data_IF_989118154485
#
_entry.id   IF_989118154485
#
_cell.length_a   1.000
_cell.length_b   1.000
_cell.length_c   1.000
_cell.angle_alpha   90.00
_cell.angle_beta   90.00
_cell.angle_gamma   90.00
#
_symmetry.space_group_name_H-M   'P 1'
#
loop_
_entity.id
_entity.type
_entity.pdbx_description
1 polymer ?
#
# COMPACT_ATOMS: atom_id res chain seq x y z
N UNK A 1 32.81 11.60 9.96
CA UNK A 1 31.91 13.39 10.50
C UNK A 1 30.81 12.84 11.29
N UNK A 2 30.71 12.80 12.51
CA UNK A 2 30.05 12.14 13.18
C UNK A 2 29.07 13.51 13.56
N UNK A 3 27.68 12.90 13.03
CA UNK A 3 26.43 13.86 13.30
C UNK A 3 26.27 13.55 14.28
N UNK A 4 25.91 15.00 14.97
CA UNK A 4 24.86 14.34 16.69
C UNK A 4 23.58 14.51 16.43
N UNK A 5 22.89 13.75 17.32
CA UNK A 5 21.37 13.61 17.92
C UNK A 5 20.42 14.70 17.37
N UNK A 6 21.71 16.09 18.34
CA UNK A 6 21.29 17.49 18.62
C UNK A 6 21.18 17.97 17.37
N UNK A 7 21.89 18.24 16.40
CA UNK A 7 22.84 18.57 15.36
C UNK A 7 21.69 18.33 14.05
N UNK A 8 21.56 16.38 14.19
CA UNK A 8 20.41 16.29 13.24
C UNK A 8 18.77 16.48 13.57
N UNK A 9 18.49 16.87 15.32
CA UNK A 9 17.31 17.33 15.93
C UNK A 9 16.99 18.84 15.20
N UNK A 10 17.97 19.66 15.10
CA UNK A 10 17.73 21.02 14.76
C UNK A 10 17.60 21.26 13.31
N UNK A 11 18.38 20.32 12.35
CA UNK A 11 18.28 20.02 10.99
C UNK A 11 16.80 19.78 10.43
N UNK A 12 16.29 18.56 10.82
CA UNK A 12 15.30 17.75 10.41
C UNK A 12 13.69 18.24 11.31
N UNK A 13 14.12 19.27 12.25
CA UNK A 13 12.67 19.45 12.95
C UNK A 13 12.13 18.50 14.14
N UNK A 14 12.71 17.35 14.30
CA UNK A 14 12.08 16.18 15.36
C UNK A 14 12.99 16.11 15.88
N UNK A 15 12.34 16.13 17.34
CA UNK A 15 13.03 16.01 18.86
C UNK A 15 13.76 15.57 18.81
N UNK A 16 15.04 15.39 20.46
CA UNK A 16 15.80 14.72 20.66
C UNK A 16 15.13 13.57 20.75
N UNK A 17 14.55 13.51 21.49
CA UNK A 17 13.58 12.43 22.29
C UNK A 17 13.18 11.42 21.33
N UNK A 18 12.62 11.47 20.25
CA UNK A 18 11.85 11.18 19.03
C UNK A 18 13.60 10.34 18.22
N UNK A 19 14.13 11.11 17.85
CA UNK A 19 15.39 10.54 17.18
C UNK A 19 16.09 9.14 18.54
N UNK A 20 16.48 9.50 19.30
CA UNK A 20 16.75 8.64 20.70
C UNK A 20 15.94 7.30 20.45
N UNK A 21 14.58 7.48 20.70
CA UNK A 21 13.28 6.51 19.90
C UNK A 21 13.69 5.75 19.10
N UNK A 22 14.08 6.24 17.69
CA UNK A 22 14.19 5.62 16.78
C UNK A 22 15.28 4.96 16.69
N UNK A 23 16.69 4.89 17.25
CA UNK A 23 17.90 4.39 16.67
C UNK A 23 17.44 3.06 18.25
N UNK A 24 16.93 3.65 19.10
CA UNK A 24 16.92 2.46 20.16
C UNK A 24 15.67 1.78 20.11
N UNK A 25 15.05 1.73 18.77
CA UNK A 25 13.58 0.91 18.42
C UNK A 25 12.73 0.99 20.10
N UNK A 26 12.92 1.84 20.61
CA UNK A 26 11.66 1.98 21.59
C UNK A 26 10.95 2.72 21.22
N UNK A 27 9.51 2.34 20.69
CA UNK A 27 8.07 2.81 20.68
C UNK A 27 8.12 3.48 18.81
N UNK A 28 7.09 3.98 18.75
CA UNK A 28 6.67 4.36 17.29
C UNK A 28 7.45 6.26 17.23
N UNK A 29 7.58 5.91 15.51
CA UNK A 29 8.29 7.36 14.82
C UNK A 29 6.72 7.53 13.87
N UNK A 30 6.26 8.61 14.03
CA UNK A 30 5.55 9.10 12.67
C UNK A 30 6.03 9.11 10.93
N UNK A 31 5.47 8.68 10.21
CA UNK A 31 5.76 8.88 8.98
C UNK A 31 6.96 9.81 8.69
N UNK A 32 5.81 11.29 8.88
CA UNK A 32 6.35 12.40 8.21
C UNK A 32 7.71 12.49 9.26
N UNK A 33 8.11 12.51 10.61
CA UNK A 33 9.15 12.42 10.96
C UNK A 33 10.77 11.60 10.20
N UNK A 34 10.21 10.76 10.26
CA UNK A 34 11.07 9.82 9.68
C UNK A 34 11.59 10.08 8.43
N UNK A 35 10.14 10.56 7.49
CA UNK A 35 10.97 11.10 5.96
C UNK A 35 11.81 12.24 6.07
N UNK A 36 11.42 13.67 7.33
CA UNK A 36 12.30 14.57 7.62
C UNK A 36 13.47 14.14 8.47
N UNK A 37 13.48 12.91 8.83
CA UNK A 37 15.46 12.76 8.71
C UNK A 37 16.20 12.04 7.96
N UNK A 38 15.53 11.23 6.81
CA UNK A 38 15.61 10.43 6.05
C UNK A 38 16.03 11.32 4.74
N UNK A 39 15.17 12.74 4.74
CA UNK A 39 15.70 13.78 3.82
C UNK A 39 16.66 14.64 4.17
N UNK A 40 16.88 14.56 5.78
CA UNK A 40 18.17 15.27 6.13
C UNK A 40 19.44 14.51 6.13
N UNK A 41 19.40 12.89 6.41
CA UNK A 41 20.83 12.23 5.68
C UNK A 41 20.45 11.48 4.53
N UNK A 42 20.01 12.19 3.44
CA UNK A 42 20.43 12.20 1.93
C UNK A 42 19.62 10.55 1.81
N UNK A 43 18.62 9.73 2.68
CA UNK A 43 18.55 8.51 2.56
C UNK A 43 17.03 8.67 1.82
N UNK A 44 16.52 9.63 1.38
CA UNK A 44 15.00 9.01 1.00
C UNK A 44 14.92 8.64 -0.31
N UNK A 45 15.97 8.70 -0.98
CA UNK A 45 15.93 7.81 -2.39
C UNK A 45 15.85 6.17 -1.88
N UNK A 46 16.92 6.30 -1.08
CA UNK A 46 16.48 4.59 -0.39
C UNK A 46 15.30 3.98 -0.17
N UNK A 47 14.86 5.19 0.81
CA UNK A 47 13.61 4.13 1.24
C UNK A 47 12.70 4.18 -0.19
N UNK A 48 12.45 5.06 -1.21
CA UNK A 48 11.83 5.03 -2.42
C UNK A 48 12.14 3.50 -3.20
N UNK A 49 13.54 2.90 -2.76
CA UNK A 49 14.12 1.75 -3.65
C UNK A 49 12.94 0.66 -3.05
N UNK A 50 12.50 0.96 -1.52
CA UNK A 50 11.99 -0.57 -0.68
C UNK A 50 10.68 -0.79 -1.17
N UNK A 51 10.31 0.49 -1.47
CA UNK A 51 8.43 -0.12 -2.57
C UNK A 51 8.65 -1.02 -3.41
N UNK A 52 7.99 -1.92 -3.51
CA UNK A 52 7.61 -2.74 -5.06
C UNK A 52 7.85 -1.78 -6.22
N UNK A 53 8.00 -2.01 -7.07
CA UNK A 53 7.88 -1.20 -8.16
C UNK A 53 6.55 -0.84 -8.73
N UNK A 54 5.59 0.34 -8.50
CA UNK A 54 4.13 0.15 -8.77
C UNK A 54 3.87 0.26 -10.16
N UNK A 55 4.93 0.06 -11.24
CA UNK A 55 4.17 -0.67 -12.57
C UNK A 55 4.13 -1.76 -12.28
N UNK A 56 4.72 -2.89 -11.46
CA UNK A 56 4.55 -4.08 -11.03
C UNK A 56 3.43 -4.53 -10.74
N UNK A 57 2.29 -4.85 -11.82
CA UNK A 57 0.79 -5.29 -11.97
C UNK A 57 0.56 -6.52 -11.15
N UNK A 58 0.22 -6.67 -10.24
CA UNK A 58 0.41 -7.95 -9.40
C UNK A 58 -0.87 -8.75 -10.00
N UNK A 59 -1.73 -8.49 -11.09
CA UNK A 59 -2.63 -9.27 -11.49
C UNK A 59 -1.82 -9.92 -13.00
N UNK A 60 -0.83 -9.01 -13.22
CA UNK A 60 0.07 -9.24 -14.45
C UNK A 60 1.13 -10.71 -13.76
N UNK A 61 1.22 -10.56 -13.03
CA UNK A 61 2.47 -11.61 -11.66
C UNK A 61 1.46 -12.69 -11.71
N UNK A 62 0.04 -12.65 -11.30
CA UNK A 62 -0.60 -14.17 -10.69
C UNK A 62 -0.82 -14.95 -12.44
N UNK A 63 -1.04 -14.34 -13.56
CA UNK A 63 -1.35 -14.40 -14.76
C UNK A 63 -0.03 -15.02 -15.34
N UNK A 64 0.97 -14.72 -15.06
CA UNK A 64 1.95 -14.94 -15.32
C UNK A 64 2.75 -16.33 -14.60
N UNK A 65 2.53 -16.36 -13.08
CA UNK A 65 2.48 -18.11 -12.42
C UNK A 65 1.40 -18.87 -13.24
N UNK A 66 0.53 -18.88 -13.81
CA UNK A 66 -0.26 -19.51 -14.09
C UNK A 66 -0.75 -19.65 -15.52
N UNK A 67 0.36 -20.82 -16.09
CA UNK A 67 -0.29 -21.01 -17.75
C UNK A 67 -1.28 -21.67 -17.89
N UNK A 68 -2.50 -21.58 -16.78
CA UNK A 68 -3.91 -22.08 -17.33
C UNK A 68 -4.81 -20.89 -17.83
N UNK A 69 -4.52 -20.95 -19.33
CA UNK A 69 -5.51 -20.44 -19.94
C UNK A 69 -6.69 -20.25 -19.21
N UNK A 70 -7.45 -19.42 -18.49
CA UNK A 70 -8.74 -19.26 -18.13
C UNK A 70 -9.78 -19.35 -19.34
N UNK A 71 -9.97 -20.77 -19.70
CA UNK A 71 -11.59 -21.05 -20.61
C UNK A 71 -13.13 -20.74 -19.78
N UNK A 72 -13.71 -19.65 -20.64
CA UNK A 72 -14.91 -19.06 -20.45
C UNK A 72 -15.44 -19.97 -20.26
N UNK A 73 -16.32 -20.80 -19.28
CA UNK A 73 -17.44 -21.23 -19.69
C UNK A 73 -18.80 -20.36 -20.31
N UNK A 74 -18.46 -20.49 -21.56
CA UNK A 74 -19.48 -19.98 -22.45
C UNK A 74 -20.89 -20.60 -22.03
N UNK A 75 -22.02 -19.95 -21.11
CA UNK A 75 -23.03 -20.25 -20.79
C UNK A 75 -23.89 -20.24 -22.25
N UNK A 76 -24.53 -21.38 -22.37
CA UNK A 76 -25.15 -21.35 -23.54
C UNK A 76 -26.43 -20.43 -22.71
N UNK A 77 -26.72 -19.60 -23.79
CA UNK A 77 -28.03 -18.97 -22.79
C UNK A 77 -29.37 -19.76 -23.41
N UNK A 78 -29.55 -20.57 -22.78
CA UNK A 78 -30.97 -21.34 -22.91
C UNK A 78 -32.05 -20.43 -22.03
N UNK A 79 -32.69 -19.31 -22.63
CA UNK A 79 -33.47 -18.83 -22.84
C UNK A 79 -33.97 -19.94 -21.94
N UNK A 80 -34.67 -19.25 -20.35
CA UNK A 80 -35.57 -19.71 -19.50
C UNK A 80 -36.59 -19.59 -20.17
N UNK A 81 -38.15 -21.14 -20.19
CA UNK A 81 -39.38 -20.46 -20.68
C UNK A 81 -39.67 -19.24 -19.59
N UNK A 82 -39.79 -18.23 -20.72
CA UNK A 82 -41.00 -16.77 -20.17
C UNK A 82 -41.64 -17.05 -18.52
N UNK A 83 -41.31 -16.96 -17.87
CA UNK A 83 -42.18 -16.72 -16.19
C UNK A 83 -41.55 -15.48 -16.26
N UNK A 84 -43.09 -14.39 -16.53
CA UNK A 84 -42.86 -13.14 -16.41
C UNK A 84 -43.04 -12.58 -14.64
N UNK A 85 -41.89 -13.08 -14.10
CA UNK A 85 -41.88 -12.69 -12.92
C UNK A 85 -40.48 -11.87 -12.68
N UNK A 86 -40.83 -10.27 -13.24
CA UNK A 86 -40.15 -9.27 -12.83
C UNK A 86 -39.53 -9.33 -11.61
N UNK A 87 -37.92 -9.15 -11.86
CA UNK A 87 -37.53 -9.11 -10.37
C UNK A 87 -36.72 -7.87 -9.76
N UNK A 88 -37.60 -7.42 -8.77
CA UNK A 88 -37.94 -6.24 -8.37
C UNK A 88 -36.94 -6.34 -6.94
N UNK A 89 -35.85 -5.36 -6.85
CA UNK A 89 -35.18 -5.32 -6.13
C UNK A 89 -36.24 -3.90 -4.87
N UNK A 90 -36.06 -4.45 -3.42
CA UNK A 90 -36.49 -3.72 -2.48
C UNK A 90 -37.88 -2.81 -2.76
N UNK A 91 -38.32 -2.79 -1.39
CA UNK A 91 -39.88 -2.10 -1.02
C UNK A 91 -40.85 -3.10 -0.59
N UNK A 92 -41.23 -3.43 0.60
CA UNK A 92 -41.46 -2.08 1.57
C UNK A 92 -41.21 -2.43 3.24
N UNK A 93 -40.28 -1.82 4.10
CA UNK A 93 -40.53 -1.22 5.24
C UNK A 93 -41.39 0.03 5.44
N UNK A 94 -43.04 -0.34 5.72
CA UNK A 94 -43.60 0.57 6.35
C UNK A 94 -44.74 -0.24 6.93
#
# INVERSE_FOLDING_TARGET
>A
MDLSQEELAKRSGVSPSSIARLETGKGNISLLNLLSLLKELDLLNELQLTFRDPNLSLALLAKSKTNKIRQRVRKQITLPPNDEKEWTWGHKNG
#
